data_IF_273751548133
#
_entry.id   IF_273751548133
#
_cell.length_a   1.000
_cell.length_b   1.000
_cell.length_c   1.000
_cell.angle_alpha   90.00
_cell.angle_beta   90.00
_cell.angle_gamma   90.00
#
_symmetry.space_group_name_H-M   'P 1'
#
loop_
_entity.id
_entity.type
_entity.pdbx_description
1 polymer ?
#
# COMPACT_ATOMS: atom_id res chain seq x y z
N UNK A 1 7.33 -4.37 -5.20
CA UNK A 1 5.46 -3.41 -4.98
C UNK A 1 4.30 -4.31 -5.50
N UNK A 2 4.60 -4.46 -6.95
CA UNK A 2 3.43 -5.11 -7.13
C UNK A 2 2.44 -6.14 -6.63
N UNK A 3 2.92 -7.17 -5.97
CA UNK A 3 2.05 -8.37 -4.71
C UNK A 3 1.66 -7.38 -3.98
N UNK A 4 2.01 -6.37 -3.22
CA UNK A 4 1.67 -5.81 -2.34
C UNK A 4 0.24 -4.90 -3.05
N UNK A 5 0.36 -4.46 -3.65
CA UNK A 5 -0.44 -3.01 -4.31
C UNK A 5 -2.02 -4.33 -5.24
N UNK A 6 -1.58 -5.81 -6.00
CA UNK A 6 -2.37 -6.87 -6.11
C UNK A 6 -3.32 -6.71 -4.68
N UNK A 7 -2.94 -7.78 -3.85
CA UNK A 7 -3.14 -8.32 -2.71
C UNK A 7 -4.56 -7.25 -1.75
N UNK A 8 -3.59 -5.74 -1.81
CA UNK A 8 -4.35 -4.80 -0.98
C UNK A 8 -5.73 -4.29 -1.93
N UNK A 9 -5.41 -4.16 -3.51
CA UNK A 9 -7.05 -3.56 -3.78
C UNK A 9 -7.75 -4.68 -4.05
N UNK A 10 -7.30 -6.43 -3.72
CA UNK A 10 -8.68 -7.19 -4.24
C UNK A 10 -8.98 -7.13 -2.26
N UNK A 11 -8.38 -7.49 -1.24
CA UNK A 11 -8.91 -7.34 -0.03
C UNK A 11 -10.05 -5.41 -0.30
N UNK A 12 -9.50 -5.13 -0.65
CA UNK A 12 -10.51 -3.33 -0.98
C UNK A 12 -11.76 -3.85 -1.81
N UNK A 13 -11.59 -4.42 -2.68
CA UNK A 13 -12.72 -4.68 -3.55
C UNK A 13 -13.57 -6.16 -3.15
N UNK A 14 -12.73 -6.99 -2.45
CA UNK A 14 -13.68 -7.54 -2.12
C UNK A 14 -14.54 -7.45 -0.70
N UNK A 15 -14.11 -6.29 0.04
CA UNK A 15 -14.64 -5.66 1.00
C UNK A 15 -15.22 -6.87 2.22
N UNK A 16 -14.35 -7.55 2.80
CA UNK A 16 -15.25 -8.97 3.43
C UNK A 16 -16.37 -8.15 4.70
N UNK A 17 -15.44 -7.17 5.23
CA UNK A 17 -15.95 -6.79 6.66
C UNK A 17 -17.14 -5.67 6.23
N UNK A 18 -17.48 -5.25 7.38
CA UNK A 18 -19.17 -4.09 7.60
C UNK A 18 -17.90 -3.11 7.34
N UNK A 19 -16.71 -2.90 8.66
CA UNK A 19 -15.88 -1.86 8.93
C UNK A 19 -14.40 -1.89 8.68
N UNK A 20 -13.71 -1.26 8.44
CA UNK A 20 -12.25 -1.47 8.44
C UNK A 20 -11.39 -1.99 7.42
N UNK A 21 -11.79 -2.37 6.23
CA UNK A 21 -11.40 -2.84 4.98
C UNK A 21 -10.27 -2.24 4.88
N UNK A 22 -10.11 -1.28 5.01
CA UNK A 22 -8.79 -0.17 4.63
C UNK A 22 -7.99 -0.02 5.75
N UNK A 23 -8.00 -0.20 7.48
CA UNK A 23 -7.19 -0.84 8.24
C UNK A 23 -6.50 -2.01 8.07
N UNK A 24 -7.21 -2.90 7.52
CA UNK A 24 -6.97 -4.40 7.58
C UNK A 24 -5.59 -4.66 6.28
N UNK A 25 -6.27 -3.93 5.13
CA UNK A 25 -5.52 -3.81 3.53
C UNK A 25 -4.25 -3.43 4.26
N UNK A 26 -4.14 -2.21 5.19
CA UNK A 26 -2.89 -1.90 5.12
C UNK A 26 -2.01 -2.41 6.49
N UNK A 27 -2.51 -3.34 7.64
CA UNK A 27 -1.89 -4.54 8.08
C UNK A 27 -1.39 -5.11 7.87
N UNK A 28 -1.95 -6.06 6.36
CA UNK A 28 -2.01 -7.04 5.72
C UNK A 28 -0.38 -6.72 5.25
N UNK A 29 -0.58 -5.36 4.25
CA UNK A 29 0.63 -5.07 3.44
C UNK A 29 1.72 -4.84 4.21
N UNK A 30 1.80 -4.33 5.57
CA UNK A 30 2.32 -4.22 6.58
C UNK A 30 3.18 -5.37 7.00
N UNK A 31 2.81 -6.39 7.07
CA UNK A 31 3.25 -7.95 7.48
C UNK A 31 3.67 -8.61 6.08
N UNK A 32 3.07 -8.59 5.21
CA UNK A 32 3.79 -8.87 3.72
C UNK A 32 5.13 -7.93 3.39
N UNK A 33 5.13 -6.83 3.94
CA UNK A 33 6.36 -6.07 3.59
C UNK A 33 7.78 -6.32 4.71
N UNK A 34 7.14 -6.91 5.80
CA UNK A 34 7.87 -7.32 6.90
C UNK A 34 8.73 -8.58 6.20
N UNK A 35 7.64 -9.89 6.10
CA UNK A 35 8.17 -10.98 5.63
C UNK A 35 8.97 -11.21 4.56
N UNK A 36 8.90 -9.87 3.72
CA UNK A 36 9.78 -9.85 3.27
C UNK A 36 10.99 -8.84 3.21
N UNK A 37 11.33 -8.81 3.88
CA UNK A 37 12.58 -8.06 4.40
C UNK A 37 12.78 -6.53 4.76
N UNK A 38 11.55 -6.12 4.62
CA UNK A 38 10.83 -4.75 4.19
C UNK A 38 11.02 -3.77 5.41
N UNK A 39 11.69 -2.62 5.36
CA UNK A 39 11.16 -1.78 6.94
C UNK A 39 9.37 -1.64 7.02
N UNK A 40 9.16 -0.94 8.38
CA UNK A 40 7.68 -1.11 8.62
C UNK A 40 7.35 0.12 7.57
N UNK A 41 6.59 -0.11 6.67
CA UNK A 41 5.59 0.69 5.83
C UNK A 41 5.17 2.08 6.29
N UNK A 42 5.62 3.03 5.67
CA UNK A 42 5.46 4.22 6.05
C UNK A 42 4.23 4.89 4.92
N UNK A 43 3.39 4.68 5.07
CA UNK A 43 2.06 5.11 4.07
C UNK A 43 1.68 6.89 4.49
N UNK A 44 2.29 7.48 4.82
CA UNK A 44 2.30 9.05 4.45
C UNK A 44 2.35 9.19 2.59
N UNK A 45 2.70 8.56 2.08
CA UNK A 45 2.56 8.84 0.41
C UNK A 45 1.16 9.15 -0.08
N UNK A 46 0.56 8.14 0.59
CA UNK A 46 -0.91 8.13 0.22
C UNK A 46 -1.78 9.13 1.06
N UNK A 47 -1.47 10.07 1.60
CA UNK A 47 -2.09 10.97 2.46
C UNK A 47 -2.44 11.85 1.71
N UNK A 48 -2.86 13.55 1.97
CA UNK A 48 -3.32 14.59 1.36
C UNK A 48 -3.37 13.96 -0.27
N UNK A 49 -2.26 15.26 -0.94
CA UNK A 49 -2.60 14.51 -2.41
C UNK A 49 -2.53 13.50 -3.49
N UNK A 50 -1.67 12.85 -2.31
CA UNK A 50 -1.61 10.94 -2.55
C UNK A 50 -2.98 10.25 -2.38
N UNK A 51 -3.72 10.80 -1.88
CA UNK A 51 -5.33 9.98 -1.46
C UNK A 51 -5.75 9.79 -3.10
N UNK A 52 -6.21 10.93 -3.80
CA UNK A 52 -6.65 10.96 -5.00
C UNK A 52 -5.60 10.09 -5.91
N UNK A 53 -4.45 9.70 -6.04
CA UNK A 53 -3.62 8.61 -6.17
C UNK A 53 -3.85 7.37 -6.35
N UNK A 54 -4.26 6.84 -4.76
CA UNK A 54 -4.09 5.69 -4.38
C UNK A 54 -5.99 5.63 -4.48
N UNK A 55 -6.73 6.50 -4.19
CA UNK A 55 -8.58 6.13 -4.78
C UNK A 55 -8.53 5.44 -6.56
N UNK A 56 -7.90 6.26 -7.29
CA UNK A 56 -7.45 6.32 -8.57
C UNK A 56 -6.51 4.66 -9.27
N UNK A 57 -5.71 4.10 -8.65
CA UNK A 57 -5.50 2.84 -8.43
C UNK A 57 -6.12 2.01 -8.10
N UNK A 58 -7.01 2.20 -6.98
CA UNK A 58 -8.04 0.73 -6.59
C UNK A 58 -9.12 1.08 -7.63
N UNK A 59 -9.15 2.37 -8.21
CA UNK A 59 -10.61 1.71 -9.29
C UNK A 59 -9.77 1.77 -10.25
N UNK A 60 -8.37 1.38 -11.05
CA UNK A 60 -7.92 0.58 -12.11
C UNK A 60 -7.94 -0.94 -11.92
N UNK A 61 -7.33 -1.55 -10.75
CA UNK A 61 -7.91 -2.68 -10.28
C UNK A 61 -8.87 -3.45 -10.22
N UNK A 62 -10.05 -2.64 -10.41
CA UNK A 62 -11.46 -3.46 -10.82
C UNK A 62 -11.34 -3.92 -12.10
N UNK A 63 -10.68 -3.25 -13.27
CA UNK A 63 -10.02 -3.93 -14.42
C UNK A 63 -8.74 -4.93 -14.54
N UNK A 64 -8.83 -5.31 -12.95
CA UNK A 64 -7.05 -6.00 -12.56
C UNK A 64 -6.14 -5.24 -13.27
N UNK A 65 -6.36 -3.95 -13.73
CA UNK A 65 -5.02 -3.32 -13.84
C UNK A 65 -4.42 -2.70 -12.25
N UNK A 66 -3.17 -3.29 -12.00
CA UNK A 66 -3.06 -3.18 -10.64
C UNK A 66 -1.38 -2.09 -10.53
N UNK A 67 -0.88 -1.91 -11.58
CA UNK A 67 0.02 -0.97 -12.06
C UNK A 67 0.08 0.29 -11.73
N UNK A 68 -0.84 1.37 -11.20
CA UNK A 68 -1.09 2.45 -10.93
C UNK A 68 -1.38 2.69 -9.23
N UNK A 69 -1.79 1.24 -8.77
CA UNK A 69 -1.81 0.85 -7.34
C UNK A 69 -0.29 0.13 -7.15
N UNK A 70 0.81 -0.15 -7.68
CA UNK A 70 1.96 -0.28 -7.39
C UNK A 70 2.67 0.61 -7.44
N UNK A 71 2.92 1.50 -8.28
CA UNK A 71 3.53 2.80 -8.06
C UNK A 71 3.51 3.45 -7.01
N UNK A 72 1.79 3.23 -6.49
CA UNK A 72 1.77 3.84 -4.65
C UNK A 72 3.07 3.57 -3.82
N UNK A 73 2.41 2.05 -3.95
CA UNK A 73 3.58 1.30 -3.21
C UNK A 73 5.29 0.87 -3.43
N UNK A 74 5.61 1.38 -4.38
CA UNK A 74 6.65 2.06 -4.67
C UNK A 74 7.44 3.15 -4.07
N UNK A 75 6.72 4.70 -4.10
CA UNK A 75 6.64 5.75 -3.47
C UNK A 75 6.83 5.21 -1.61
N UNK A 76 5.91 4.24 -1.07
CA UNK A 76 5.73 3.79 0.16
C UNK A 76 7.10 3.51 0.73
N UNK A 77 7.58 2.16 -0.10
CA UNK A 77 8.41 1.28 0.28
C UNK A 77 10.12 2.21 0.20
N UNK A 78 10.02 3.46 -0.78
CA UNK A 78 11.28 4.23 -1.26
C UNK A 78 11.34 5.31 0.01
N UNK A 79 9.84 5.70 0.63
CA UNK A 79 9.61 6.71 1.81
C UNK A 79 9.97 5.72 3.07
N UNK A 80 10.10 4.78 3.12
CA UNK A 80 10.14 3.65 4.28
C UNK A 80 11.18 3.40 4.79
N UNK A 81 12.10 3.38 3.74
CA UNK A 81 13.67 3.01 3.43
C UNK A 81 14.49 4.08 3.90
N UNK A 82 14.02 5.40 3.32
CA UNK A 82 14.86 6.60 3.91
C UNK A 82 14.33 6.57 5.64
N UNK A 83 13.15 6.69 6.12
CA UNK A 83 12.67 6.65 7.56
C UNK A 83 13.69 5.87 7.93
N UNK A 84 13.67 4.47 7.75
CA UNK A 84 14.66 3.99 8.80
C UNK A 84 15.96 3.83 8.45
N UNK A 85 16.30 4.66 7.69
CA UNK A 85 18.22 4.41 7.57
C UNK A 85 17.97 6.34 8.40
N UNK A 86 17.15 6.89 8.78
CA UNK A 86 17.33 8.41 9.24
C UNK A 86 17.36 7.94 10.44
N UNK A 87 16.68 6.71 11.41
CA UNK A 87 16.62 6.23 12.44
C UNK A 87 17.87 5.59 12.79
N UNK A 88 18.78 5.54 11.84
CA UNK A 88 19.79 4.69 12.47
C UNK A 88 20.92 5.28 12.21
N UNK A 89 20.94 6.98 12.75
CA UNK A 89 21.95 7.44 12.73
C UNK A 89 21.33 8.53 14.07
#
# INVERSE_FOLDING_TARGET
ALALAEVHAELILVHPFREGNGRLARLLALLMALQAGLPPLDFSPMLGRGRRIYIGGIHAAMGRDYLPLATVFEKIIVRSKRRAAANMQ
#
